data_IF_068855462093
#
_entry.id   IF_068855462093
#
_cell.length_a   1.000
_cell.length_b   1.000
_cell.length_c   1.000
_cell.angle_alpha   90.00
_cell.angle_beta   90.00
_cell.angle_gamma   90.00
#
_symmetry.space_group_name_H-M   'P 1'
#
loop_
_entity.id
_entity.type
_entity.pdbx_description
1 polymer ?
#
# COMPACT_ATOMS: atom_id res chain seq x y z
N UNK A 1 5.58 10.63 -16.13
CA UNK A 1 5.51 9.81 -15.55
C UNK A 1 6.05 10.40 -14.31
N UNK A 2 5.62 11.02 -13.11
CA UNK A 2 6.26 11.69 -12.12
C UNK A 2 6.47 10.99 -10.79
N UNK A 3 7.76 11.04 -10.72
CA UNK A 3 8.50 10.16 -9.78
C UNK A 3 7.64 10.27 -8.47
N UNK A 4 7.22 9.11 -8.04
CA UNK A 4 6.49 8.76 -6.76
C UNK A 4 7.28 9.46 -5.84
N UNK A 5 6.69 11.02 -5.29
CA UNK A 5 7.44 11.91 -4.30
C UNK A 5 8.11 10.51 -3.18
N UNK A 6 9.32 11.24 -2.74
CA UNK A 6 10.18 10.17 -1.90
C UNK A 6 9.45 10.37 -0.56
N UNK A 7 8.43 10.88 0.27
CA UNK A 7 7.51 10.95 0.91
C UNK A 7 6.54 9.74 0.59
N UNK A 8 6.31 9.48 -0.40
CA UNK A 8 4.94 8.04 -0.62
C UNK A 8 5.88 7.02 -0.70
N UNK A 9 7.13 7.08 -0.90
CA UNK A 9 8.07 5.91 -0.37
C UNK A 9 8.38 5.65 0.67
N UNK A 10 8.49 6.92 1.38
CA UNK A 10 8.65 6.69 3.18
C UNK A 10 7.68 6.81 3.91
N UNK A 11 6.79 7.15 3.48
CA UNK A 11 4.98 6.76 4.15
C UNK A 11 4.85 5.32 4.02
N UNK A 12 5.15 4.70 2.64
CA UNK A 12 5.16 3.32 2.41
C UNK A 12 5.77 2.43 3.46
N UNK A 13 7.07 2.76 3.62
CA UNK A 13 8.50 1.86 4.71
C UNK A 13 7.85 1.71 5.57
N UNK A 14 7.32 3.15 6.35
CA UNK A 14 7.26 3.15 7.72
C UNK A 14 5.75 2.46 8.05
N UNK A 15 5.12 2.24 7.07
CA UNK A 15 3.53 1.88 7.40
C UNK A 15 3.97 -0.11 7.48
N UNK A 16 4.70 -0.30 6.15
CA UNK A 16 4.94 -1.48 6.47
C UNK A 16 5.62 -1.89 7.70
N UNK A 17 6.23 -1.36 8.18
CA UNK A 17 7.26 -1.55 9.63
C UNK A 17 6.34 -1.57 10.88
N UNK A 18 5.69 -0.85 10.57
CA UNK A 18 4.38 -0.56 11.90
C UNK A 18 3.00 -2.30 11.52
N UNK A 19 2.88 -2.85 10.40
CA UNK A 19 2.33 -3.50 10.38
C UNK A 19 2.59 -4.73 9.75
N UNK A 20 4.30 -4.99 10.53
CA UNK A 20 5.24 -5.91 10.17
C UNK A 20 4.98 -6.77 8.85
N UNK A 21 4.73 -5.77 7.75
CA UNK A 21 4.64 -6.38 6.08
C UNK A 21 6.00 -6.07 5.75
N UNK A 22 6.80 -6.98 5.13
CA UNK A 22 7.61 -7.25 4.21
C UNK A 22 7.56 -7.25 2.72
N UNK A 23 8.29 -7.00 1.86
CA UNK A 23 8.30 -7.58 0.55
C UNK A 23 8.26 -6.37 -0.58
N UNK A 24 9.22 -6.46 -1.79
CA UNK A 24 8.76 -5.17 -2.58
C UNK A 24 7.37 -5.37 -3.51
N UNK A 25 7.25 -6.16 -3.96
CA UNK A 25 5.47 -5.75 -4.39
C UNK A 25 4.64 -5.69 -3.64
N UNK A 26 4.38 -5.71 -2.03
CA UNK A 26 3.79 -5.24 -1.13
C UNK A 26 4.12 -3.54 -1.12
N UNK A 27 5.15 -3.19 -1.05
CA UNK A 27 5.60 -1.58 -1.35
C UNK A 27 4.86 -0.83 -2.14
N UNK A 28 5.42 -1.82 -3.47
CA UNK A 28 4.67 -1.15 -4.55
C UNK A 28 2.81 -0.72 -4.89
N UNK A 29 2.39 -1.85 -4.29
CA UNK A 29 0.79 -1.76 -4.16
C UNK A 29 0.53 -0.91 -3.09
N UNK A 30 1.12 -0.73 -1.58
CA UNK A 30 0.56 0.43 -0.73
C UNK A 30 1.21 1.77 -0.99
N UNK A 31 2.31 1.77 -2.16
CA UNK A 31 2.78 3.11 -2.56
C UNK A 31 1.58 3.28 -3.92
N UNK A 32 0.93 2.81 -4.81
CA UNK A 32 -0.34 3.05 -5.45
C UNK A 32 -1.43 3.40 -4.48
N UNK A 33 -1.55 2.94 -3.98
CA UNK A 33 -2.67 3.00 -2.53
C UNK A 33 -2.76 4.35 -2.51
N UNK A 34 -1.33 4.71 -1.56
CA UNK A 34 -1.23 6.12 -1.33
C UNK A 34 -1.50 6.83 -2.28
N UNK A 35 -1.21 6.91 -3.60
CA UNK A 35 -0.97 7.95 -4.81
C UNK A 35 -2.97 7.89 -4.93
N UNK A 36 -3.45 6.95 -4.65
CA UNK A 36 -5.13 6.90 -4.51
C UNK A 36 -5.64 7.89 -3.41
N UNK A 37 -5.82 7.16 -2.19
CA UNK A 37 -6.32 7.62 -0.88
C UNK A 37 -5.24 8.47 -0.29
N UNK A 38 -4.19 9.74 -0.28
CA UNK A 38 -3.57 10.06 0.24
C UNK A 38 -2.48 9.32 1.21
N UNK A 39 -1.98 10.39 2.06
CA UNK A 39 -1.37 9.70 3.01
C UNK A 39 -2.02 8.96 5.03
N UNK A 40 -3.13 9.26 4.11
CA UNK A 40 -4.10 9.14 5.89
C UNK A 40 -3.92 7.01 5.98
N UNK A 41 -3.65 6.92 6.53
CA UNK A 41 -3.06 5.16 7.56
C UNK A 41 -4.51 4.54 7.80
N UNK A 42 -5.29 4.55 8.18
CA UNK A 42 -6.38 3.85 8.39
C UNK A 42 -7.03 3.85 6.82
N UNK A 43 -7.61 4.96 6.23
CA UNK A 43 -7.70 4.82 4.47
C UNK A 43 -6.60 3.87 3.40
N UNK A 44 -5.22 3.70 4.18
CA UNK A 44 -4.54 2.87 3.15
C UNK A 44 -4.40 1.41 3.87
N UNK A 45 -4.79 1.17 4.96
CA UNK A 45 -5.23 0.15 5.75
C UNK A 45 -5.82 -0.51 5.03
N UNK A 46 -7.15 0.08 5.27
CA UNK A 46 -8.65 0.06 4.70
C UNK A 46 -8.71 -0.49 2.99
N UNK A 47 -7.44 0.52 1.93
CA UNK A 47 -7.62 -0.24 0.80
C UNK A 47 -6.92 -0.90 0.42
N UNK A 48 -5.87 -1.37 1.34
CA UNK A 48 -4.96 -2.96 1.22
C UNK A 48 -5.74 -4.00 1.36
N UNK A 49 -6.47 -3.73 2.95
CA UNK A 49 -7.46 -4.93 2.77
C UNK A 49 -8.10 -5.83 2.28
N UNK A 50 -8.95 -4.78 1.08
CA UNK A 50 -10.00 -4.65 0.34
C UNK A 50 -8.96 -5.21 -1.07
N UNK A 51 -7.64 -4.76 -1.29
CA UNK A 51 -7.28 -4.92 -2.89
C UNK A 51 -6.84 -6.09 -2.68
N UNK A 52 -6.88 -7.09 -1.06
CA UNK A 52 -5.73 -8.52 -1.09
C UNK A 52 -7.35 -9.34 -0.58
N UNK A 53 -8.97 -8.97 -0.80
CA UNK A 53 -9.50 -9.71 -0.78
C UNK A 53 -10.61 -9.94 -2.03
N UNK A 54 -9.97 -9.14 -3.05
CA UNK A 54 -10.21 -9.45 -4.39
C UNK A 54 -9.16 -10.68 -5.20
N UNK A 55 -7.62 -11.06 -4.24
CA UNK A 55 -6.73 -11.48 -4.98
C UNK A 55 -7.42 -12.77 -4.61
N UNK A 56 -7.96 -13.10 -3.61
CA UNK A 56 -8.64 -14.57 -2.91
C UNK A 56 -9.66 -14.91 -3.64
N UNK A 57 -10.58 -14.13 -4.07
CA UNK A 57 -11.61 -14.94 -5.22
C UNK A 57 -11.24 -15.38 -6.03
N UNK A 58 -10.83 -14.74 -7.26
CA UNK A 58 -10.24 -15.22 -8.01
C UNK A 58 -9.36 -16.32 -8.25
N UNK A 59 -9.21 -17.30 -7.29
CA UNK A 59 -8.26 -18.71 -6.72
C UNK A 59 -9.27 -19.46 -6.59
N UNK A 60 -10.74 -19.38 -7.11
CA UNK A 60 -11.50 -20.61 -6.68
C UNK A 60 -12.47 -20.60 -8.32
#
# INVERSE_FOLDING_TARGET
MSEPSDKVEEFAREFMKEQGLKGKSRRMKIMRIIESVGFDKRKVKTALLRSSIDERIEHE
#
